data_IF_853385933801
#
_entry.id   IF_853385933801
#
_cell.length_a   1.000
_cell.length_b   1.000
_cell.length_c   1.000
_cell.angle_alpha   90.00
_cell.angle_beta   90.00
_cell.angle_gamma   90.00
#
_symmetry.space_group_name_H-M   'P 1'
#
loop_
_entity.id
_entity.type
_entity.pdbx_description
1 polymer ?
#
# COMPACT_ATOMS: atom_id res chain seq x y z
N UNK A 1 -22.72 3.38 3.64
CA UNK A 1 -22.25 2.47 3.47
C UNK A 1 -20.87 2.69 3.41
N UNK A 2 -20.51 3.90 2.23
CA UNK A 2 -19.56 4.59 1.55
C UNK A 2 -18.95 5.20 3.11
N UNK A 3 -19.21 5.90 4.33
CA UNK A 3 -18.52 6.39 5.27
C UNK A 3 -18.15 5.56 6.39
N UNK A 4 -18.53 4.04 6.72
CA UNK A 4 -18.12 3.03 7.17
C UNK A 4 -17.03 2.56 6.38
N UNK A 5 -16.72 2.45 4.95
CA UNK A 5 -15.57 1.58 4.48
C UNK A 5 -14.67 3.38 4.34
N UNK A 6 -14.84 4.21 4.75
CA UNK A 6 -13.89 5.12 4.75
C UNK A 6 -13.21 5.09 6.11
N UNK A 7 -14.11 5.02 7.04
CA UNK A 7 -13.74 5.09 8.97
C UNK A 7 -12.78 3.53 8.89
N UNK A 8 -13.05 2.40 8.50
CA UNK A 8 -12.12 0.88 8.60
C UNK A 8 -10.50 1.43 7.92
N UNK A 9 -10.89 2.30 6.35
CA UNK A 9 -9.85 2.27 6.22
C UNK A 9 -8.94 3.40 6.72
N UNK A 10 -9.34 4.39 7.58
CA UNK A 10 -8.97 4.98 8.16
C UNK A 10 -7.54 4.34 9.67
N UNK A 11 -8.66 3.57 10.15
CA UNK A 11 -8.21 2.71 11.23
C UNK A 11 -7.07 2.17 10.79
N UNK A 12 -7.83 1.13 9.53
CA UNK A 12 -6.04 0.18 8.90
C UNK A 12 -4.99 1.30 8.84
N UNK A 13 -5.13 2.69 8.16
CA UNK A 13 -3.81 3.36 7.68
C UNK A 13 -3.13 3.75 8.88
N UNK A 14 -3.83 3.64 10.45
CA UNK A 14 -3.04 4.28 11.55
C UNK A 14 -2.67 2.79 11.99
N UNK A 15 -3.34 2.04 12.24
CA UNK A 15 -2.44 0.82 12.72
C UNK A 15 -1.28 0.49 11.79
N UNK A 16 -1.17 0.86 10.25
CA UNK A 16 0.05 0.13 9.61
C UNK A 16 1.39 1.65 9.98
N UNK A 17 0.65 2.99 9.91
CA UNK A 17 1.28 3.92 10.01
C UNK A 17 2.44 3.57 11.23
N UNK A 18 1.30 3.42 13.06
CA UNK A 18 1.91 2.99 13.91
C UNK A 18 2.83 1.76 13.95
N UNK A 19 2.53 0.69 13.05
CA UNK A 19 3.63 -0.27 12.50
C UNK A 19 4.91 0.09 12.38
N UNK A 20 4.64 0.61 10.63
CA UNK A 20 6.47 1.15 10.49
C UNK A 20 6.97 2.06 11.14
N UNK A 21 6.46 3.05 12.25
CA UNK A 21 7.39 3.90 12.81
C UNK A 21 8.16 3.15 14.16
N UNK A 22 7.82 1.30 14.39
CA UNK A 22 8.80 0.67 15.03
C UNK A 22 9.97 0.98 15.00
N UNK A 23 10.86 1.36 15.31
CA UNK A 23 12.72 0.71 14.77
C UNK A 23 12.62 -0.74 13.89
N UNK A 24 13.14 -0.69 13.29
CA UNK A 24 13.89 -2.49 12.95
C UNK A 24 12.21 -3.00 12.13
N UNK A 25 11.09 -2.18 11.84
CA UNK A 25 9.94 -2.84 11.27
C UNK A 25 10.25 -3.24 9.96
N UNK A 26 9.84 -4.82 9.75
CA UNK A 26 9.57 -5.79 8.94
C UNK A 26 8.12 -6.07 8.73
N UNK A 27 7.86 -5.74 7.77
CA UNK A 27 5.87 -5.48 7.78
C UNK A 27 5.84 -7.38 7.20
N UNK A 28 6.76 -7.66 6.23
CA UNK A 28 6.92 -8.81 5.97
C UNK A 28 6.55 -10.33 7.47
N UNK A 29 6.65 -9.52 8.25
CA UNK A 29 6.60 -10.55 9.41
C UNK A 29 4.94 -10.52 9.99
N UNK A 30 4.53 -10.08 9.39
CA UNK A 30 2.90 -10.29 9.36
C UNK A 30 1.90 -10.84 8.01
N UNK A 31 2.89 -11.26 7.43
CA UNK A 31 2.44 -12.41 6.51
C UNK A 31 1.78 -14.03 7.45
N UNK A 32 2.27 -14.27 8.40
CA UNK A 32 2.03 -15.10 8.79
C UNK A 32 0.33 -15.06 9.50
N UNK A 33 -0.47 -16.33 9.22
CA UNK A 33 -2.04 -15.73 9.74
C UNK A 33 -1.60 -16.91 11.24
N UNK A 34 -1.01 -16.04 12.41
CA UNK A 34 -1.12 -16.00 13.41
C UNK A 34 -1.84 -15.29 14.32
N UNK A 35 -2.78 -15.67 15.51
CA UNK A 35 -4.08 -15.32 15.91
C UNK A 35 -3.32 -13.81 16.91
N UNK A 36 -2.27 -13.92 17.27
CA UNK A 36 -1.35 -12.37 17.52
C UNK A 36 -1.22 -10.97 16.25
N UNK A 37 -1.25 -11.61 15.11
CA UNK A 37 -0.78 -10.79 13.92
C UNK A 37 -2.01 -10.47 13.83
N UNK A 38 -3.05 -11.03 13.29
CA UNK A 38 -3.92 -11.42 12.39
C UNK A 38 -5.21 -9.78 12.36
N UNK A 39 -5.29 -9.01 13.80
CA UNK A 39 -5.14 -7.66 13.14
C UNK A 39 -4.84 -6.46 12.14
N UNK A 40 -3.33 -7.14 12.46
CA UNK A 40 -2.28 -5.73 11.63
C UNK A 40 -2.57 -6.42 10.48
N UNK A 41 -2.08 -7.80 10.39
CA UNK A 41 -2.53 -8.35 8.49
C UNK A 41 -3.41 -7.79 8.36
N UNK A 42 -4.80 -7.88 8.62
CA UNK A 42 -5.90 -7.33 8.20
C UNK A 42 -5.91 -5.45 7.97
N UNK A 43 -5.10 -5.19 8.49
CA UNK A 43 -4.84 -3.55 8.73
C UNK A 43 -4.38 -3.81 7.30
N UNK A 44 -3.26 -4.26 7.09
CA UNK A 44 -2.36 -3.93 5.83
C UNK A 44 -2.80 -4.35 4.93
N UNK A 45 -3.38 -5.60 4.73
CA UNK A 45 -4.31 -6.28 3.33
C UNK A 45 -5.51 -4.92 3.14
N UNK A 46 -5.71 -4.38 4.53
CA UNK A 46 -7.29 -3.34 3.72
C UNK A 46 -6.37 -2.36 2.87
N UNK A 47 -5.48 -1.57 3.69
CA UNK A 47 -4.76 -0.56 3.21
C UNK A 47 -3.95 -0.92 1.58
N UNK A 48 -3.47 -2.15 1.19
CA UNK A 48 -3.00 -2.64 -0.04
C UNK A 48 -4.23 -2.65 -0.92
N UNK A 49 -5.39 -3.33 -0.53
CA UNK A 49 -6.52 -3.49 -1.73
C UNK A 49 -6.75 -2.10 -2.28
N UNK A 50 -7.13 -0.71 -0.91
CA UNK A 50 -7.18 0.37 -1.54
C UNK A 50 -6.06 0.75 -2.11
N UNK A 51 -4.93 0.71 -2.21
CA UNK A 51 -3.56 1.48 -2.55
C UNK A 51 -4.01 0.62 -4.34
N UNK A 52 -3.97 -0.48 -4.61
CA UNK A 52 -4.06 -1.56 -5.89
C UNK A 52 -5.33 -0.73 -6.13
N UNK A 53 -6.62 -0.58 -5.86
CA UNK A 53 -7.52 -0.01 -6.91
C UNK A 53 -7.37 1.40 -7.10
N UNK A 54 -6.69 2.15 -6.29
CA UNK A 54 -6.93 3.24 -6.88
C UNK A 54 -5.77 3.49 -7.96
N UNK A 55 -4.92 2.30 -7.70
CA UNK A 55 -3.59 2.45 -8.94
C UNK A 55 -4.29 2.00 -10.08
N UNK A 56 -4.91 0.73 -9.65
CA UNK A 56 -5.06 0.38 -11.59
C UNK A 56 -6.34 1.43 -11.91
N UNK A 57 -6.89 2.32 -11.38
CA UNK A 57 -7.84 3.35 -11.62
C UNK A 57 -6.79 4.43 -12.33
N UNK A 58 -5.83 4.65 -12.14
CA UNK A 58 -4.31 5.49 -12.41
C UNK A 58 -3.76 5.15 -13.75
N UNK A 59 -3.59 3.70 -13.72
CA UNK A 59 -2.71 2.64 -14.80
C UNK A 59 -4.29 2.69 -16.07
N UNK A 60 -5.29 2.34 -15.54
CA UNK A 60 -6.76 2.41 -16.88
C UNK A 60 -7.05 3.47 -17.16
N UNK A 61 -6.49 4.45 -16.44
CA UNK A 61 -6.70 5.84 -17.40
C UNK A 61 -7.97 6.37 -16.32
N UNK A 62 -8.70 6.05 -15.53
CA UNK A 62 -10.15 6.38 -14.92
C UNK A 62 -9.79 7.71 -13.86
N UNK A 63 -8.28 7.69 -13.63
CA UNK A 63 -7.85 9.09 -12.56
C UNK A 63 -6.72 9.48 -13.19
N UNK A 64 -6.60 10.67 -13.16
CA UNK A 64 -5.67 11.24 -14.28
C UNK A 64 -4.39 11.53 -13.51
N UNK A 65 -3.16 11.05 -14.18
CA UNK A 65 -1.94 10.63 -13.59
C UNK A 65 -1.33 11.67 -12.77
N UNK A 66 -0.99 12.75 -13.97
CA UNK A 66 -0.61 14.07 -13.52
C UNK A 66 -0.91 14.55 -12.33
N UNK A 67 -2.28 14.66 -12.15
CA UNK A 67 -3.04 15.24 -10.98
C UNK A 67 -3.15 14.47 -9.51
N UNK A 68 -3.42 13.15 -9.91
CA UNK A 68 -3.08 12.36 -8.74
C UNK A 68 -1.43 11.93 -7.84
N UNK A 69 -0.48 12.09 -8.40
CA UNK A 69 0.39 12.27 -8.54
C UNK A 69 1.16 13.50 -7.94
N UNK A 70 1.22 14.98 -8.18
CA UNK A 70 0.90 16.08 -7.60
C UNK A 70 0.57 15.89 -6.23
N UNK A 71 -0.63 15.58 -6.33
CA UNK A 71 -1.35 15.57 -4.82
C UNK A 71 -0.94 13.77 -3.77
N UNK A 72 -1.00 12.92 -4.33
CA UNK A 72 -0.30 12.08 -3.79
C UNK A 72 1.33 11.07 -3.35
N UNK A 73 2.06 12.02 -4.11
CA UNK A 73 3.53 11.36 -4.81
C UNK A 73 4.19 10.94 -3.27
N UNK A 74 4.18 11.63 -2.30
CA UNK A 74 4.80 11.30 -0.75
C UNK A 74 4.36 10.29 -0.09
N UNK A 75 2.86 10.34 -0.18
CA UNK A 75 2.29 9.27 0.98
C UNK A 75 2.09 7.80 0.11
N UNK A 76 2.02 8.28 -1.22
CA UNK A 76 2.17 6.86 -2.13
C UNK A 76 3.71 6.29 -2.29
N UNK A 77 4.48 6.61 -2.16
CA UNK A 77 5.90 6.21 -1.94
C UNK A 77 6.32 5.65 -0.95
N UNK A 78 5.63 6.32 0.64
CA UNK A 78 6.19 5.68 1.45
C UNK A 78 5.06 4.78 1.86
N UNK A 79 4.13 4.84 1.44
CA UNK A 79 3.20 3.35 1.72
C UNK A 79 4.39 2.47 0.88
N UNK A 80 4.81 2.65 -0.11
CA UNK A 80 5.32 1.61 -0.96
C UNK A 80 6.52 0.73 0.01
N UNK A 81 7.61 1.91 0.23
CA UNK A 81 8.77 1.49 0.98
C UNK A 81 8.49 0.61 2.21
N UNK A 82 7.22 1.21 3.01
CA UNK A 82 6.58 0.86 4.12
C UNK A 82 6.03 -0.97 3.38
N UNK A 83 5.58 -1.02 2.60
CA UNK A 83 4.29 -2.28 2.31
C UNK A 83 4.79 -3.00 1.55
N UNK A 84 6.09 -2.64 0.59
CA UNK A 84 6.68 -3.59 -0.28
C UNK A 84 7.36 -5.02 -0.23
N UNK A 85 7.81 -5.18 1.19
CA UNK A 85 8.05 -6.14 2.10
C UNK A 85 7.33 -7.41 1.86
N UNK A 86 6.17 -6.57 2.72
CA UNK A 86 4.72 -7.62 2.63
C UNK A 86 4.25 -8.34 1.74
N UNK A 87 4.24 -6.80 0.55
CA UNK A 87 3.79 -7.83 -0.90
C UNK A 87 4.45 -8.83 -1.79
N UNK A 88 6.30 -8.45 -1.52
CA UNK A 88 7.09 -9.83 -2.01
C UNK A 88 6.55 -10.82 -1.35
N UNK A 89 6.86 -11.17 0.60
CA UNK A 89 6.36 -12.44 0.81
C UNK A 89 5.08 -12.79 0.78
N UNK A 90 4.67 -12.45 0.69
CA UNK A 90 2.51 -13.09 0.29
C UNK A 90 2.69 -13.54 -0.85
N UNK A 91 3.49 -12.81 -2.36
CA UNK A 91 3.46 -13.27 -3.29
C UNK A 91 4.79 -14.79 -3.43
N UNK A 92 5.68 -14.90 -2.84
CA UNK A 92 6.22 -15.54 -2.43
C UNK A 92 5.50 -17.25 -1.72
N UNK A 93 4.48 -17.01 -0.94
CA UNK A 93 3.94 -17.20 0.13
C UNK A 93 2.78 -18.59 -0.41
N UNK A 94 1.98 -17.74 -1.68
CA UNK A 94 0.97 -17.63 -2.24
C UNK A 94 0.81 -18.21 -3.57
N UNK A 95 2.05 -18.16 -4.14
CA UNK A 95 2.81 -18.44 -5.65
C UNK A 95 1.65 -17.59 -6.16
N UNK A 96 1.53 -15.95 -5.84
CA UNK A 96 1.03 -15.20 -6.42
C UNK A 96 1.46 -13.59 -7.30
N UNK A 97 2.27 -14.21 -8.27
CA UNK A 97 3.37 -13.25 -8.49
C UNK A 97 2.63 -11.40 -8.79
N UNK A 98 1.75 -11.87 -9.43
CA UNK A 98 1.31 -10.00 -9.47
C UNK A 98 -0.02 -9.66 -8.53
N UNK A 99 -0.31 -9.77 -7.61
CA UNK A 99 -0.79 -9.94 -6.17
C UNK A 99 0.00 -8.51 -5.92
N UNK A 100 -0.94 -7.18 -6.01
CA UNK A 100 -0.83 -6.07 -5.45
C UNK A 100 0.43 -5.30 -6.99
N UNK A 101 0.65 -5.69 -8.26
CA UNK A 101 1.13 -5.44 -9.14
C UNK A 101 1.24 -4.40 -9.54
N UNK A 102 -0.16 -3.40 -9.60
CA UNK A 102 -0.39 -1.64 -9.80
C UNK A 102 0.16 -0.87 -9.18
N UNK A 103 -0.37 -0.91 -7.94
CA UNK A 103 0.65 0.01 -6.83
C UNK A 103 2.09 -0.16 -6.79
N UNK A 104 2.75 -1.32 -7.54
CA UNK A 104 3.86 -1.60 -7.61
C UNK A 104 3.99 -0.72 -8.69
N UNK A 105 3.78 -0.81 -9.63
CA UNK A 105 4.17 -0.30 -11.07
C UNK A 105 4.09 1.03 -11.30
N UNK A 106 2.93 1.84 -10.36
CA UNK A 106 2.78 3.15 -10.12
C UNK A 106 3.90 3.67 -9.27
N UNK A 107 4.10 3.37 -7.96
CA UNK A 107 5.65 3.44 -7.11
C UNK A 107 6.72 3.41 -7.88
N UNK A 108 6.90 2.36 -8.67
CA UNK A 108 8.02 2.39 -9.51
C UNK A 108 8.65 3.59 -10.39
N UNK A 109 7.27 3.36 -11.26
CA UNK A 109 7.43 4.58 -12.20
C UNK A 109 7.29 6.14 -11.29
N UNK A 110 7.09 6.67 -10.68
CA UNK A 110 7.01 7.57 -9.58
C UNK A 110 7.97 7.87 -9.19
N UNK A 111 8.86 6.57 -8.75
CA UNK A 111 10.20 6.90 -7.84
C UNK A 111 11.40 7.29 -9.15
N UNK A 112 11.15 6.56 -10.56
CA UNK A 112 12.55 6.87 -11.45
C UNK A 112 11.96 8.30 -12.10
N UNK A 113 10.67 8.81 -11.65
CA UNK A 113 10.50 10.41 -12.10
C UNK A 113 9.80 10.99 -10.51
N UNK A 114 11.02 11.77 -9.96
CA UNK A 114 10.26 12.41 -9.00
C UNK A 114 9.46 13.58 -9.03
N UNK A 115 9.53 14.20 -8.52
CA UNK A 115 8.15 15.22 -8.17
C UNK A 115 9.45 16.34 -8.32
N UNK A 116 8.97 17.45 -9.13
CA UNK A 116 9.95 18.63 -9.03
C UNK A 116 10.14 19.75 -7.98
N UNK A 117 10.78 20.42 -6.98
CA UNK A 117 10.69 21.00 -6.58
C UNK A 117 10.12 22.48 -6.99
N UNK A 118 9.43 23.14 -6.44
CA UNK A 118 9.06 24.32 -7.20
C UNK A 118 10.21 25.52 -6.57
#
# INVERSE_FOLDING_TARGET
>A
MAERNNAALQEAITIVNGLAKTDGCILATYTSDTPDKKKDREAILTVLNQREFVCAGVLGGALHEKMYKDFEYSMLLRDWDNLSSFIFEIRRIRSAPTAFQEFEAVARKWKKKPLKTK
#
